data_IF_532488252337
#
_entry.id   IF_532488252337
#
_cell.length_a   1.000
_cell.length_b   1.000
_cell.length_c   1.000
_cell.angle_alpha   90.00
_cell.angle_beta   90.00
_cell.angle_gamma   90.00
#
_symmetry.space_group_name_H-M   'P 1'
#
loop_
_entity.id
_entity.type
_entity.pdbx_description
1 polymer ?
#
# COMPACT_ATOMS: atom_id res chain seq x y z
N UNK A 1 26.35 -11.72 -1.54
CA UNK A 1 25.44 -10.97 -0.83
C UNK A 1 26.13 -8.84 -0.21
N UNK A 2 27.33 -9.03 -0.10
CA UNK A 2 28.12 -7.75 0.15
C UNK A 2 27.51 -6.45 -1.22
N UNK A 3 27.72 -6.93 -2.16
CA UNK A 3 26.38 -5.97 -3.34
C UNK A 3 25.10 -5.89 -3.22
N UNK A 4 24.02 -7.00 -2.65
CA UNK A 4 23.18 -6.21 -2.68
C UNK A 4 22.51 -5.53 -1.53
N UNK A 5 23.05 -6.36 -0.51
CA UNK A 5 23.27 -4.83 1.05
C UNK A 5 23.55 -3.57 0.54
N UNK A 6 24.69 -3.42 -0.24
CA UNK A 6 25.00 -2.44 -0.71
C UNK A 6 24.09 -1.28 -1.59
N UNK A 7 23.78 -2.28 -2.37
CA UNK A 7 22.00 -1.45 -3.44
C UNK A 7 21.33 -1.42 -2.58
N UNK A 8 21.10 -2.21 -2.14
CA UNK A 8 19.53 -1.89 -0.55
C UNK A 8 20.01 -0.46 0.22
N UNK A 9 20.83 -0.45 0.48
CA UNK A 9 21.22 0.69 0.93
C UNK A 9 21.94 2.25 0.16
N UNK A 10 22.18 1.68 -0.88
CA UNK A 10 21.79 3.48 -1.53
C UNK A 10 20.69 3.31 -2.23
N UNK A 11 19.81 2.31 -2.42
CA UNK A 11 18.39 2.94 -2.21
C UNK A 11 17.32 3.64 -1.93
N UNK A 12 17.65 3.38 0.10
CA UNK A 12 17.16 3.63 1.03
C UNK A 12 17.51 5.26 0.99
N UNK A 13 18.93 5.21 1.24
CA UNK A 13 19.26 6.74 1.32
C UNK A 13 18.66 7.55 0.32
N UNK A 14 18.40 7.03 -1.34
CA UNK A 14 18.26 7.82 -2.38
C UNK A 14 16.77 7.91 -1.80
N UNK A 15 15.76 7.22 -1.66
CA UNK A 15 14.53 7.26 -0.86
C UNK A 15 14.57 8.00 0.37
N UNK A 16 15.23 8.35 1.13
CA UNK A 16 15.13 8.91 2.46
C UNK A 16 15.16 10.23 2.05
N UNK A 17 15.73 10.70 1.31
CA UNK A 17 15.90 11.80 0.74
C UNK A 17 15.50 12.75 -0.49
N UNK A 18 14.58 11.90 -0.87
CA UNK A 18 13.82 12.42 -1.91
C UNK A 18 12.99 13.80 -1.36
N UNK A 19 13.38 14.55 -2.65
CA UNK A 19 12.31 16.12 -2.59
C UNK A 19 10.80 15.71 -1.93
N UNK A 20 10.07 14.62 -2.28
CA UNK A 20 8.77 14.39 -1.77
C UNK A 20 8.65 15.11 -0.42
N UNK A 21 9.68 14.10 0.47
CA UNK A 21 9.95 14.37 2.30
C UNK A 21 9.71 15.30 2.57
N UNK A 22 10.45 16.42 1.89
CA UNK A 22 10.93 17.73 2.26
C UNK A 22 9.62 18.57 2.12
N UNK A 23 8.96 18.57 0.91
CA UNK A 23 6.93 18.66 1.00
C UNK A 23 6.58 18.30 2.07
N UNK A 24 6.05 16.90 2.46
CA UNK A 24 5.55 16.60 3.56
C UNK A 24 6.04 17.15 5.11
N UNK A 25 7.45 17.42 5.09
CA UNK A 25 7.90 18.13 6.35
C UNK A 25 7.84 19.44 6.55
N UNK A 26 6.83 20.08 5.38
CA UNK A 26 7.30 21.74 5.10
C UNK A 26 6.04 22.31 5.95
N UNK A 27 6.69 23.01 7.07
CA UNK A 27 5.00 23.14 8.07
C UNK A 27 3.86 24.59 7.31
N UNK A 28 5.34 25.42 6.41
CA UNK A 28 4.35 26.50 5.57
C UNK A 28 3.17 25.89 4.61
N UNK A 29 3.61 24.35 4.10
CA UNK A 29 2.18 24.10 3.26
C UNK A 29 0.99 23.59 4.28
N UNK A 30 -0.02 23.96 4.06
CA UNK A 30 -1.19 23.89 4.71
C UNK A 30 -0.96 21.85 4.44
N UNK A 31 -1.90 21.00 5.70
CA UNK A 31 -1.64 19.64 5.58
C UNK A 31 -2.72 19.03 4.53
N UNK A 32 -3.68 19.60 4.05
CA UNK A 32 -4.54 19.49 3.05
C UNK A 32 -4.01 19.15 1.80
N UNK A 33 -2.42 20.08 1.26
CA UNK A 33 -1.96 20.43 0.22
C UNK A 33 -0.44 19.65 0.38
N UNK A 34 -0.10 19.30 1.40
CA UNK A 34 0.61 17.99 1.42
C UNK A 34 0.13 16.32 1.44
N UNK A 35 -0.80 16.57 1.69
CA UNK A 35 -1.54 15.12 1.53
C UNK A 35 -2.72 15.19 0.73
N UNK A 36 -2.55 16.02 -0.47
CA UNK A 36 -3.37 15.90 -1.56
C UNK A 36 -3.28 14.82 -2.55
N UNK A 37 -2.27 14.14 -2.31
CA UNK A 37 -2.22 12.60 -2.67
C UNK A 37 -2.75 11.39 -2.60
N UNK A 38 -3.42 11.66 -1.43
CA UNK A 38 -4.14 10.47 -0.59
C UNK A 38 -5.09 9.96 -1.48
N UNK A 39 -5.93 10.53 -1.88
CA UNK A 39 -6.87 9.71 -3.00
C UNK A 39 -6.49 8.87 -3.84
N UNK A 40 -5.10 9.58 -4.40
CA UNK A 40 -4.37 8.54 -5.35
C UNK A 40 -3.89 7.42 -5.27
N UNK A 41 -4.03 7.15 -3.40
CA UNK A 41 -3.75 5.71 -3.57
C UNK A 41 -5.12 4.91 -2.92
N UNK A 42 -5.98 5.45 -3.38
CA UNK A 42 -7.42 4.58 -3.03
C UNK A 42 -7.52 3.02 -3.72
N UNK A 43 -6.73 2.93 -5.24
CA UNK A 43 -7.08 2.03 -5.04
C UNK A 43 -5.95 0.52 -4.77
N UNK A 44 -4.82 1.15 -4.28
CA UNK A 44 -4.02 0.23 -3.57
C UNK A 44 -4.03 -0.19 -2.27
N UNK A 45 -4.69 1.15 -1.22
CA UNK A 45 -5.00 1.03 -0.24
C UNK A 45 -6.55 -0.30 0.55
N UNK A 46 -7.08 -0.02 -1.07
CA UNK A 46 -8.33 -0.66 -0.78
C UNK A 46 -8.04 -2.39 -1.19
N UNK A 47 -7.07 -2.64 -2.26
CA UNK A 47 -6.96 -3.55 -2.48
C UNK A 47 -5.43 -4.20 -1.78
N UNK A 48 -4.83 -3.57 -0.89
CA UNK A 48 -3.97 -4.55 -0.01
C UNK A 48 -4.77 -4.75 1.01
N UNK A 49 -5.93 -3.91 1.78
CA UNK A 49 -6.30 -4.76 2.64
C UNK A 49 -7.42 -6.15 2.03
N UNK A 50 -7.93 -6.17 0.70
CA UNK A 50 -7.99 -7.61 -0.21
C UNK A 50 -6.83 -8.56 -0.42
N UNK A 51 -5.78 -7.97 -0.17
CA UNK A 51 -4.61 -8.59 -0.42
C UNK A 51 -4.24 -9.55 1.08
N UNK A 52 -4.38 -8.64 1.96
CA UNK A 52 -4.49 -9.23 3.35
C UNK A 52 -5.66 -9.79 3.96
N UNK A 53 -6.67 -10.14 3.23
CA UNK A 53 -7.97 -10.80 3.79
C UNK A 53 -7.98 -12.13 3.19
N UNK A 54 -7.62 -12.00 1.87
CA UNK A 54 -7.91 -13.09 0.97
C UNK A 54 -6.96 -13.95 -0.01
N UNK A 55 -5.55 -13.40 0.46
CA UNK A 55 -4.55 -13.61 -0.71
C UNK A 55 -3.42 -14.62 0.26
N UNK A 56 -2.85 -13.47 0.89
CA UNK A 56 -1.76 -14.13 1.87
C UNK A 56 -2.32 -14.76 3.01
N UNK A 57 -3.24 -14.85 3.68
CA UNK A 57 -3.43 -15.98 5.02
C UNK A 57 -3.16 -17.25 4.23
N UNK A 58 -3.03 -18.28 5.14
CA UNK A 58 -3.23 -19.78 4.92
C UNK A 58 -4.25 -20.17 5.80
N UNK A 59 -5.29 -20.84 4.64
CA UNK A 59 -6.08 -21.27 5.79
C UNK A 59 -5.99 -22.10 6.78
N UNK A 60 -4.82 -22.94 6.69
CA UNK A 60 -4.49 -23.94 7.57
C UNK A 60 -3.21 -24.08 8.05
N UNK A 61 -2.46 -23.26 8.61
CA UNK A 61 -0.84 -23.20 9.00
C UNK A 61 -0.35 -24.32 9.66
N UNK A 62 0.49 -24.27 8.91
CA UNK A 62 1.11 -25.98 9.41
C UNK A 62 2.38 -25.38 10.34
N UNK A 63 3.10 -24.14 10.29
CA UNK A 63 3.78 -23.98 11.57
C UNK A 63 4.09 -22.45 11.72
N UNK A 64 4.92 -21.77 12.59
CA UNK A 64 4.87 -20.69 13.47
C UNK A 64 4.68 -19.46 12.63
N UNK A 65 5.63 -19.48 11.19
CA UNK A 65 5.72 -18.76 10.23
C UNK A 65 4.78 -18.33 9.31
N UNK A 66 3.76 -19.30 9.39
CA UNK A 66 2.23 -18.96 8.47
C UNK A 66 1.48 -19.03 9.63
N UNK A 67 1.03 -18.48 11.24
CA UNK A 67 0.39 -18.21 11.62
C UNK A 67 0.99 -16.84 11.95
N UNK A 68 2.25 -16.36 11.98
CA UNK A 68 2.60 -14.99 11.98
C UNK A 68 2.19 -14.37 11.03
N UNK A 69 2.08 -14.93 10.01
CA UNK A 69 1.91 -14.45 8.40
C UNK A 69 0.08 -14.12 8.48
N UNK A 70 -0.64 -14.67 9.06
CA UNK A 70 -2.16 -14.86 8.93
C UNK A 70 -2.29 -13.58 10.21
N UNK A 71 -1.74 -13.65 11.41
CA UNK A 71 -1.78 -12.51 12.55
C UNK A 71 -1.47 -11.10 12.12
N UNK A 72 0.07 -10.64 10.95
CA UNK A 72 -0.28 -9.26 10.34
C UNK A 72 -1.13 -9.39 9.56
N UNK A 73 -1.65 -10.22 8.94
CA UNK A 73 -2.51 -10.12 7.49
C UNK A 73 -3.98 -9.51 8.43
N UNK A 74 -4.58 -10.15 9.51
CA UNK A 74 -5.77 -9.61 10.27
C UNK A 74 -5.52 -8.09 10.56
N UNK A 75 -4.53 -7.91 11.07
CA UNK A 75 -4.18 -6.64 11.22
C UNK A 75 -4.51 -5.79 9.95
N UNK A 76 -3.79 -5.65 8.93
CA UNK A 76 -3.45 -4.81 8.05
C UNK A 76 -4.79 -4.69 7.07
N UNK A 77 -5.64 -6.13 6.91
CA UNK A 77 -6.53 -6.02 6.36
C UNK A 77 -7.91 -5.09 6.91
N UNK A 78 -7.67 -4.44 8.00
CA UNK A 78 -8.58 -3.60 8.99
C UNK A 78 -7.85 -2.51 8.61
N UNK A 79 -7.14 -2.07 7.98
CA UNK A 79 -6.04 -0.38 7.85
C UNK A 79 -7.31 0.48 6.88
N UNK A 80 -8.26 0.11 5.86
CA UNK A 80 -8.68 0.73 5.21
C UNK A 80 -9.95 1.91 5.96
N UNK A 81 -10.59 1.53 6.70
CA UNK A 81 -11.19 2.75 7.72
C UNK A 81 -10.33 3.72 8.16
N UNK A 82 -9.42 3.79 8.79
CA UNK A 82 -8.26 4.93 8.67
C UNK A 82 -8.36 5.66 7.67
N UNK A 83 -7.92 5.35 6.22
CA UNK A 83 -7.95 6.06 5.12
C UNK A 83 -9.06 6.86 5.03
N UNK A 84 -9.98 6.04 5.25
CA UNK A 84 -11.08 6.86 4.69
C UNK A 84 -11.74 8.00 6.09
N UNK A 85 -11.23 7.41 7.03
CA UNK A 85 -11.74 8.78 8.22
C UNK A 85 -10.21 9.76 7.36
N UNK A 86 -9.12 9.57 7.49
CA UNK A 86 -8.15 10.49 7.05
C UNK A 86 -8.68 11.17 5.81
N UNK A 87 -9.32 10.65 4.54
CA UNK A 87 -9.58 11.51 3.23
C UNK A 87 -10.65 12.53 3.89
N UNK A 88 -11.79 12.21 5.22
CA UNK A 88 -12.95 12.72 5.76
C UNK A 88 -12.32 14.15 6.29
N UNK A 89 -11.07 13.75 7.42
CA UNK A 89 -11.07 14.75 7.54
C UNK A 89 -9.90 15.91 7.53
N UNK A 90 -9.40 15.57 6.45
CA UNK A 90 -8.81 15.96 5.63
C UNK A 90 -9.26 17.04 4.27
N UNK A 91 -10.72 17.01 4.32
CA UNK A 91 -11.75 17.20 3.70
C UNK A 91 -11.31 16.99 1.82
N UNK A 92 -10.73 15.92 1.36
CA UNK A 92 -10.52 14.88 0.45
C UNK A 92 -11.34 14.05 0.13
N UNK A 93 -12.60 14.06 0.71
CA UNK A 93 -13.80 13.28 0.28
C UNK A 93 -14.70 13.97 -0.21
N UNK A 94 -14.49 14.60 -1.40
CA UNK A 94 -15.14 15.21 -2.48
C UNK A 94 -16.81 14.51 -3.26
N UNK A 95 -17.52 15.26 -3.14
CA UNK A 95 -18.93 13.98 -3.51
C UNK A 95 -18.82 13.96 -5.35
N UNK A 96 -18.65 13.23 -5.74
CA UNK A 96 -18.82 13.15 -7.16
C UNK A 96 -20.24 12.20 -8.17
N UNK A 97 -19.88 12.30 -8.93
CA UNK A 97 -20.85 10.67 -9.62
C UNK A 97 -19.81 9.52 -9.58
N UNK A 98 -21.13 8.99 -9.20
CA UNK A 98 -20.39 7.09 -9.33
C UNK A 98 -19.39 6.93 -10.87
N UNK A 99 -19.88 7.68 -11.92
CA UNK A 99 -18.80 7.61 -13.29
C UNK A 99 -17.67 8.18 -13.42
N UNK A 100 -17.69 9.33 -12.29
CA UNK A 100 -16.55 10.01 -12.50
C UNK A 100 -15.38 9.54 -11.63
N UNK A 101 -16.07 8.72 -10.07
CA UNK A 101 -15.19 8.31 -9.20
C UNK A 101 -14.47 6.53 -10.00
N UNK A 102 -15.28 6.42 -10.76
CA UNK A 102 -15.13 5.06 -11.64
C UNK A 102 -13.91 5.48 -12.27
N UNK A 103 -14.33 5.89 -13.55
CA UNK A 103 -13.25 7.12 -14.30
C UNK A 103 -11.52 7.38 -13.61
N UNK A 104 -11.87 8.21 -12.38
CA UNK A 104 -10.84 8.15 -11.70
C UNK A 104 -9.59 7.28 -11.41
N UNK A 105 -10.39 6.45 -10.81
CA UNK A 105 -9.82 4.92 -10.48
C UNK A 105 -9.19 4.22 -10.67
N UNK A 106 -10.03 3.93 -12.35
CA UNK A 106 -9.23 3.41 -13.53
C UNK A 106 -8.89 3.71 -14.97
N UNK A 107 -8.75 5.09 -14.52
CA UNK A 107 -8.07 5.92 -15.80
C UNK A 107 -6.23 5.22 -15.93
N UNK A 108 -5.62 5.63 -17.34
CA UNK A 108 -4.29 5.35 -16.92
C UNK A 108 -3.42 5.58 -16.16
N UNK A 109 -3.51 6.99 -15.53
CA UNK A 109 -2.74 7.59 -14.72
C UNK A 109 -3.02 7.09 -13.48
N UNK A 110 -3.69 6.26 -12.89
CA UNK A 110 -3.91 5.26 -11.77
C UNK A 110 -3.63 4.28 -12.46
N UNK A 111 -3.59 4.30 -13.68
CA UNK A 111 -2.64 1.96 -14.06
C UNK A 111 -1.43 1.66 -13.36
N UNK A 112 -0.53 2.56 -12.39
CA UNK A 112 0.61 2.05 -12.00
C UNK A 112 -0.21 1.02 -10.61
N UNK A 113 -0.79 1.85 -9.51
CA UNK A 113 -1.32 1.30 -8.39
C UNK A 113 -1.67 0.11 -8.39
N UNK A 114 -2.97 -0.03 -9.71
CA UNK A 114 -3.64 -1.60 -10.28
C UNK A 114 -2.29 -2.25 -10.49
N UNK A 115 -1.86 -2.07 -11.84
CA UNK A 115 -0.50 -2.87 -11.87
C UNK A 115 0.34 -3.68 -10.74
N UNK A 116 0.51 -2.55 -10.17
CA UNK A 116 1.01 -3.35 -8.95
C UNK A 116 0.80 -4.19 -7.98
N UNK A 117 -0.84 -4.02 -8.30
CA UNK A 117 -1.65 -5.23 -7.21
C UNK A 117 -1.74 -6.16 -8.00
N UNK A 118 -1.62 -6.71 -9.44
CA UNK A 118 -1.93 -7.45 -10.06
C UNK A 118 -0.11 -8.48 -9.94
N UNK A 119 0.64 -7.67 -10.51
CA UNK A 119 1.77 -8.30 -10.21
C UNK A 119 2.39 -8.71 -8.67
N UNK A 120 1.73 -8.15 -7.57
CA UNK A 120 1.95 -8.68 -5.79
C UNK A 120 1.35 -10.16 -6.14
N UNK A 121 -0.22 -9.82 -6.58
CA UNK A 121 -1.01 -11.44 -6.31
C UNK A 121 -0.26 -12.58 -6.94
N UNK A 122 0.40 -12.03 -8.22
CA UNK A 122 1.14 -12.70 -9.30
C UNK A 122 2.49 -13.27 -8.19
N UNK A 123 2.86 -12.61 -7.53
CA UNK A 123 3.73 -12.94 -6.55
C UNK A 123 3.88 -14.08 -5.58
N UNK A 124 2.26 -13.93 -4.78
CA UNK A 124 2.61 -14.65 -3.58
C UNK A 124 1.41 -15.46 -3.75
N UNK A 125 0.65 -15.31 -4.91
CA UNK A 125 -0.24 -16.78 -5.00
C UNK A 125 0.61 -17.75 -5.24
N UNK A 126 -0.17 -18.81 -4.24
CA UNK A 126 0.32 -20.28 -4.08
C UNK A 126 2.04 -20.40 -3.71
N UNK A 127 2.63 -19.23 -3.24
CA UNK A 127 3.94 -19.34 -2.57
C UNK A 127 4.09 -19.75 -1.09
N UNK A 128 5.27 -19.92 -0.92
CA UNK A 128 5.90 -20.20 0.79
C UNK A 128 5.65 -19.14 1.56
N UNK A 129 5.21 -19.47 2.94
CA UNK A 129 5.28 -18.57 3.51
C UNK A 129 6.43 -17.68 3.52
N UNK A 130 7.99 -17.87 3.01
CA UNK A 130 8.94 -17.16 3.06
C UNK A 130 8.77 -15.90 2.20
N UNK A 131 8.15 -16.47 1.07
CA UNK A 131 7.78 -15.63 0.02
C UNK A 131 6.65 -14.74 0.13
N UNK A 132 5.50 -15.13 0.86
CA UNK A 132 4.67 -14.23 1.17
C UNK A 132 5.18 -13.12 2.44
N UNK A 133 6.21 -13.65 3.35
CA UNK A 133 6.75 -12.69 4.49
C UNK A 133 7.65 -11.45 3.77
N UNK A 134 7.84 -12.08 2.56
CA UNK A 134 8.62 -10.72 2.27
C UNK A 134 7.75 -9.48 1.37
N UNK A 135 6.63 -9.69 0.98
CA UNK A 135 5.50 -8.74 0.35
C UNK A 135 5.09 -7.92 1.41
N UNK A 136 4.72 -8.92 2.88
CA UNK A 136 4.92 -8.33 4.03
C UNK A 136 5.37 -6.88 4.62
N UNK A 137 6.46 -6.92 4.06
CA UNK A 137 7.70 -5.90 4.21
C UNK A 137 7.73 -4.70 3.35
N UNK A 138 6.66 -4.56 2.34
CA UNK A 138 6.58 -3.30 1.79
C UNK A 138 5.25 -2.35 1.79
#
# INVERSE_FOLDING_TARGET
MKTIKTAIGIKRHQFSHHHFFKILKNQEIPIQQRLKFLPNLAHFIMSFADLNKYVLPFNFPQNEYEEAINVHCKEDANHWPWYLHDLETLELNNKQELTNTLRFIWCDDMSPSRKLTYELIGLVSNQTALIRYVVKLI
#
